data_IF_759408489456
#
_entry.id   IF_759408489456
#
_cell.length_a   1.000
_cell.length_b   1.000
_cell.length_c   1.000
_cell.angle_alpha   90.00
_cell.angle_beta   90.00
_cell.angle_gamma   90.00
#
_symmetry.space_group_name_H-M   'P 1'
#
loop_
_entity.id
_entity.type
_entity.pdbx_description
1 polymer ?
#
# COMPACT_ATOMS: atom_id res chain seq x y z
N UNK A 1 -7.53 -10.14 9.81
CA UNK A 1 -6.40 -8.96 10.38
C UNK A 1 -6.28 -8.24 9.16
N UNK A 2 -5.80 -6.77 10.37
CA UNK A 2 -5.78 -5.15 9.19
C UNK A 2 -4.41 -5.11 8.41
N UNK A 3 -4.27 -4.52 7.49
CA UNK A 3 -3.23 -4.28 6.87
C UNK A 3 -1.86 -3.45 7.77
N UNK A 4 -0.74 -3.69 7.44
CA UNK A 4 0.40 -3.21 8.70
C UNK A 4 0.85 -2.22 7.63
N UNK A 5 1.87 -1.61 8.74
CA UNK A 5 2.73 -0.32 7.85
C UNK A 5 3.77 -1.46 7.41
N UNK A 6 4.18 -0.57 6.35
CA UNK A 6 5.51 -0.67 5.95
C UNK A 6 6.43 -0.18 5.06
N UNK A 7 7.64 -0.08 5.09
CA UNK A 7 8.92 0.59 4.65
C UNK A 7 8.96 0.34 3.53
N UNK A 8 9.71 1.78 2.86
CA UNK A 8 10.04 1.76 1.33
C UNK A 8 11.81 2.35 1.42
N UNK A 9 12.35 1.36 1.69
CA UNK A 9 13.78 1.91 1.37
C UNK A 9 14.16 2.58 0.63
N UNK A 10 15.10 3.53 0.77
CA UNK A 10 15.22 4.83 -0.07
C UNK A 10 14.51 6.00 -0.47
N UNK A 11 13.58 5.62 0.88
CA UNK A 11 12.36 6.68 0.87
C UNK A 11 11.86 7.45 2.41
N UNK A 12 12.22 8.69 2.41
CA UNK A 12 11.72 9.50 3.71
C UNK A 12 10.39 9.87 3.69
N UNK A 13 9.88 8.59 4.15
CA UNK A 13 8.36 9.36 3.96
C UNK A 13 7.94 10.63 5.26
N UNK A 14 8.93 11.40 6.04
CA UNK A 14 8.53 12.37 6.71
C UNK A 14 8.25 13.91 5.52
N UNK A 15 9.52 13.34 4.66
CA UNK A 15 8.83 14.40 3.78
C UNK A 15 7.89 15.23 3.62
N UNK A 16 7.10 13.79 2.63
CA UNK A 16 5.58 14.10 2.48
C UNK A 16 4.87 14.63 3.60
N UNK A 17 5.06 14.27 4.48
CA UNK A 17 4.19 14.81 5.58
C UNK A 17 4.60 16.40 6.07
N UNK A 18 5.81 17.06 5.58
CA UNK A 18 6.24 18.21 5.86
C UNK A 18 5.81 19.32 4.24
N UNK A 19 5.67 18.52 3.42
CA UNK A 19 4.94 18.84 1.77
C UNK A 19 3.56 19.13 2.21
N UNK A 20 2.66 18.39 2.75
CA UNK A 20 1.34 18.15 3.29
C UNK A 20 1.30 19.14 4.23
N UNK A 21 1.80 19.48 5.13
CA UNK A 21 1.92 20.36 6.09
C UNK A 21 1.98 21.90 6.21
N UNK A 22 2.96 21.84 5.03
CA UNK A 22 3.30 23.23 4.20
C UNK A 22 2.08 23.60 3.49
N UNK A 23 1.82 22.72 2.46
CA UNK A 23 0.38 22.94 1.25
C UNK A 23 -0.94 23.70 2.54
N UNK A 24 -1.09 22.91 3.96
CA UNK A 24 -2.19 22.58 4.39
C UNK A 24 -2.45 24.34 5.04
N UNK A 25 -0.69 24.77 5.02
CA UNK A 25 -0.90 26.01 5.68
C UNK A 25 -0.78 26.95 5.25
N UNK A 26 -0.50 27.42 3.40
CA UNK A 26 -0.85 27.69 2.52
C UNK A 26 -2.27 27.79 2.24
N UNK A 27 -2.89 26.91 2.17
CA UNK A 27 -4.60 26.68 1.99
C UNK A 27 -5.21 27.25 3.24
N UNK A 28 -4.99 27.36 4.24
CA UNK A 28 -5.19 27.55 5.55
C UNK A 28 -5.04 29.16 5.49
N UNK A 29 -3.88 29.54 5.15
CA UNK A 29 -3.65 31.20 4.87
C UNK A 29 -4.71 32.07 3.74
N UNK A 30 -4.29 30.93 2.27
CA UNK A 30 -5.66 31.69 1.29
C UNK A 30 -6.78 31.44 1.60
N UNK A 31 -7.48 31.00 2.43
CA UNK A 31 -8.96 30.35 3.02
C UNK A 31 -9.05 31.61 3.83
N UNK A 32 -8.21 32.29 4.86
CA UNK A 32 -8.52 33.01 5.81
C UNK A 32 -8.74 34.41 4.88
N UNK A 33 -7.59 34.64 4.50
CA UNK A 33 -7.73 35.95 3.38
C UNK A 33 -8.87 36.14 2.56
N UNK A 34 -9.40 35.20 1.90
CA UNK A 34 -11.11 35.17 0.91
C UNK A 34 -12.24 35.25 1.60
N UNK A 35 -11.92 34.59 3.04
CA UNK A 35 -13.15 34.70 4.14
C UNK A 35 -13.21 36.14 5.00
N UNK A 36 -11.91 36.76 5.03
CA UNK A 36 -12.06 38.16 5.35
C UNK A 36 -12.11 38.98 4.96
N UNK A 37 -11.82 38.83 2.77
CA UNK A 37 -12.08 39.51 1.81
C UNK A 37 -13.65 39.66 1.63
N UNK A 38 -14.58 38.15 1.77
CA UNK A 38 -15.97 37.51 1.70
C UNK A 38 -16.74 38.77 2.78
N UNK A 39 -16.13 38.57 4.19
CA UNK A 39 -16.44 38.91 5.22
C UNK A 39 -16.84 40.97 5.28
N UNK A 40 -15.72 41.67 4.48
CA UNK A 40 -16.04 42.59 4.10
C UNK A 40 -16.70 43.34 3.09
N UNK A 41 -16.85 42.58 1.69
CA UNK A 41 -18.08 42.86 1.01
C UNK A 41 -18.93 42.26 1.31
N UNK A 42 -19.35 41.44 2.52
CA UNK A 42 -20.89 40.85 2.90
C UNK A 42 -21.50 42.14 3.78
N UNK A 43 -20.26 42.26 4.53
CA UNK A 43 -20.86 43.60 5.45
C UNK A 43 -21.54 45.00 4.96
N UNK A 44 -20.40 45.31 2.92
CA UNK A 44 -20.47 46.45 2.73
C UNK A 44 -22.08 46.28 1.87
N UNK A 45 -22.71 45.18 1.69
CA UNK A 45 -23.93 44.62 1.01
C UNK A 45 -25.29 44.64 2.49
N UNK A 46 -24.66 44.96 3.35
CA UNK A 46 -26.03 45.08 4.78
C UNK A 46 -26.28 43.72 5.51
N UNK A 47 -25.21 42.94 5.35
CA UNK A 47 -25.44 41.48 6.06
C UNK A 47 -24.89 41.63 7.48
N UNK A 48 -25.56 40.88 8.45
CA UNK A 48 -25.13 41.27 9.99
C UNK A 48 -23.72 40.15 10.36
N UNK A 49 -23.36 40.90 11.07
CA UNK A 49 -21.88 40.07 11.61
C UNK A 49 -22.31 38.80 11.79
N UNK A 50 -23.19 38.25 12.69
CA UNK A 50 -23.20 37.13 13.59
C UNK A 50 -23.14 35.97 12.95
N UNK A 51 -23.23 36.04 11.35
CA UNK A 51 -23.24 34.73 10.47
C UNK A 51 -22.14 34.26 10.13
N UNK A 52 -21.26 35.39 10.11
CA UNK A 52 -19.77 35.19 9.69
C UNK A 52 -19.25 34.18 10.26
N UNK A 53 -18.71 34.99 11.60
CA UNK A 53 -17.28 34.14 12.21
C UNK A 53 -17.71 32.52 12.36
N UNK A 54 -19.12 31.92 11.99
CA UNK A 54 -19.12 30.54 12.25
C UNK A 54 -18.61 30.03 10.86
N UNK A 55 -18.47 30.76 9.24
CA UNK A 55 -17.97 29.53 8.35
C UNK A 55 -16.36 29.49 8.44
N UNK A 56 -15.37 31.09 9.05
CA UNK A 56 -14.08 30.23 9.47
C UNK A 56 -13.44 29.34 9.78
N UNK A 57 -14.08 29.33 11.72
CA UNK A 57 -14.05 27.92 12.52
C UNK A 57 -13.49 26.79 11.98
N UNK A 58 -13.92 26.43 11.21
CA UNK A 58 -13.74 24.75 10.32
C UNK A 58 -12.65 25.18 9.56
N UNK A 59 -12.37 26.23 8.76
CA UNK A 59 -11.16 26.10 7.45
C UNK A 59 -9.30 26.54 8.07
N UNK A 60 -8.99 25.89 9.36
CA UNK A 60 -7.76 26.20 9.71
C UNK A 60 -7.04 24.85 9.29
N UNK A 61 -5.56 25.09 9.56
CA UNK A 61 -4.49 23.98 8.81
C UNK A 61 -4.69 22.61 9.34
N UNK A 62 -5.22 22.27 10.39
CA UNK A 62 -5.21 21.04 10.91
C UNK A 62 -6.54 20.13 10.38
N UNK A 63 -7.78 20.96 9.66
CA UNK A 63 -8.01 20.50 8.77
C UNK A 63 -8.30 19.97 7.34
N UNK A 64 -7.30 20.92 6.93
CA UNK A 64 -6.75 21.01 5.50
C UNK A 64 -5.60 19.76 5.65
N UNK A 65 -4.59 19.81 6.26
CA UNK A 65 -3.83 19.20 6.66
C UNK A 65 -4.67 17.39 6.53
N UNK A 66 -5.62 16.67 7.64
CA UNK A 66 -6.18 16.15 7.83
C UNK A 66 -6.62 15.52 6.61
N UNK A 67 -7.47 16.33 5.46
CA UNK A 67 -8.26 15.66 4.51
C UNK A 67 -6.80 15.64 3.25
N UNK A 68 -5.87 16.23 3.23
CA UNK A 68 -5.07 16.31 2.83
C UNK A 68 -4.50 15.14 2.62
N UNK A 69 -4.13 14.80 3.77
CA UNK A 69 -3.10 13.05 4.31
C UNK A 69 -4.19 12.20 3.72
N UNK A 70 -5.45 12.17 4.57
CA UNK A 70 -6.67 11.31 4.26
C UNK A 70 -6.41 11.21 2.15
N UNK A 71 -6.72 12.16 1.44
CA UNK A 71 -6.48 12.04 0.03
C UNK A 71 -5.23 11.48 -0.32
N UNK A 72 -4.23 11.61 -0.06
CA UNK A 72 -2.80 11.33 0.01
C UNK A 72 -2.78 9.72 -0.28
N UNK A 73 -3.18 9.44 1.31
CA UNK A 73 -2.87 8.05 1.47
C UNK A 73 -3.60 7.38 0.80
N UNK A 74 -4.81 7.44 0.23
CA UNK A 74 -5.81 6.36 -0.44
C UNK A 74 -5.44 6.83 -1.96
N UNK A 75 -5.72 8.03 -2.21
CA UNK A 75 -5.90 8.13 -3.61
C UNK A 75 -4.70 9.68 -4.53
N UNK A 76 -4.04 9.99 -4.09
CA UNK A 76 -3.37 10.76 -4.89
C UNK A 76 -2.04 10.23 -5.01
N UNK A 77 -1.47 9.26 -4.16
CA UNK A 77 -0.12 8.81 -4.23
C UNK A 77 -0.37 7.60 -5.25
N UNK A 78 -1.25 7.15 -5.64
CA UNK A 78 -1.49 6.16 -6.87
C UNK A 78 -1.23 6.74 -8.18
N UNK A 79 -1.82 7.95 -8.39
CA UNK A 79 -1.40 8.60 -9.63
C UNK A 79 0.28 8.01 -10.36
N UNK A 80 0.22 7.87 -11.53
CA UNK A 80 0.96 7.40 -12.32
C UNK A 80 2.29 8.68 -12.04
N UNK A 81 2.00 9.89 -12.18
CA UNK A 81 3.02 11.07 -11.98
C UNK A 81 3.60 10.92 -10.85
N UNK A 82 2.78 11.07 -9.55
CA UNK A 82 3.12 10.83 -8.26
C UNK A 82 3.53 9.72 -7.96
N UNK A 83 3.37 8.52 -8.43
CA UNK A 83 4.18 7.04 -8.19
C UNK A 83 5.97 7.14 -9.05
N UNK A 84 5.98 7.89 -10.03
CA UNK A 84 6.84 8.02 -10.94
C UNK A 84 7.82 9.22 -9.64
N UNK A 85 7.25 9.94 -9.33
CA UNK A 85 7.89 11.02 -8.78
C UNK A 85 8.50 10.72 -7.26
N UNK A 86 7.92 9.53 -6.50
CA UNK A 86 7.93 9.14 -5.24
C UNK A 86 8.75 7.91 -5.66
N UNK A 87 8.81 7.11 -6.80
CA UNK A 87 9.46 5.66 -6.78
C UNK A 87 8.97 4.68 -5.87
N UNK A 88 7.76 4.35 -5.66
CA UNK A 88 6.68 3.72 -5.31
C UNK A 88 5.33 3.33 -6.42
N UNK A 89 5.62 2.16 -6.61
CA UNK A 89 4.40 1.45 -7.31
C UNK A 89 3.06 0.92 -6.82
N UNK A 90 2.07 1.44 -7.20
CA UNK A 90 1.02 0.86 -7.13
C UNK A 90 0.86 -0.69 -7.09
N UNK A 91 1.18 -1.47 -6.12
CA UNK A 91 0.94 -2.99 -6.36
C UNK A 91 -0.83 -3.39 -5.87
N UNK A 92 -1.89 -2.58 -6.00
CA UNK A 92 -2.88 -3.36 -5.52
C UNK A 92 -3.76 -4.04 -6.28
N UNK A 93 -4.26 -4.83 -5.91
CA UNK A 93 -5.11 -5.68 -7.00
C UNK A 93 -5.17 -7.36 -6.72
N UNK A 94 -5.57 -7.76 -7.47
CA UNK A 94 -5.31 -9.38 -7.18
C UNK A 94 -4.95 -10.09 -8.44
N UNK A 95 -3.76 -11.36 -7.96
CA UNK A 95 -2.47 -11.76 -9.03
C UNK A 95 -2.97 -13.22 -8.78
N UNK A 96 -3.04 -13.49 -10.03
CA UNK A 96 -2.56 -15.15 -10.35
C UNK A 96 -1.34 -15.85 -9.86
N UNK A 97 -1.17 -16.70 -8.70
CA UNK A 97 0.09 -16.90 -8.09
C UNK A 97 0.29 -18.68 -8.75
N UNK A 98 1.29 -18.97 -9.50
CA UNK A 98 1.96 -20.53 -9.47
C UNK A 98 2.72 -20.74 -8.61
N UNK A 99 3.20 -21.38 -8.21
CA UNK A 99 4.67 -21.30 -7.58
C UNK A 99 4.82 -23.23 -7.23
N UNK A 100 6.17 -23.35 -7.00
CA UNK A 100 6.86 -24.44 -6.87
C UNK A 100 7.50 -25.00 -5.83
N UNK A 101 7.41 -25.86 -4.96
CA UNK A 101 8.50 -26.08 -4.17
C UNK A 101 9.65 -27.34 -4.55
N UNK A 102 10.52 -27.02 -3.53
CA UNK A 102 11.86 -27.61 -4.53
C UNK A 102 12.91 -27.86 -3.38
N UNK A 103 13.24 -29.20 -3.88
CA UNK A 103 14.31 -30.10 -2.85
C UNK A 103 15.63 -29.14 -2.67
N UNK A 104 16.71 -29.70 -1.48
CA UNK A 104 18.19 -28.97 -1.47
C UNK A 104 18.80 -29.52 -2.81
N UNK A 105 18.28 -30.01 -4.10
CA UNK A 105 18.98 -30.42 -5.35
C UNK A 105 18.32 -29.60 -6.39
N UNK A 106 17.32 -28.75 -5.92
CA UNK A 106 16.53 -27.72 -7.14
C UNK A 106 15.70 -28.03 -7.58
N UNK A 107 15.17 -29.16 -7.42
CA UNK A 107 14.02 -30.06 -8.05
C UNK A 107 13.28 -29.63 -8.27
N UNK A 108 11.63 -29.44 -8.53
CA UNK A 108 10.52 -29.55 -8.36
C UNK A 108 9.88 -30.81 -8.09
N UNK A 109 9.29 -30.15 -6.59
CA UNK A 109 8.89 -31.55 -5.54
C UNK A 109 7.47 -31.46 -5.90
N UNK A 110 6.60 -29.99 -6.00
CA UNK A 110 5.20 -30.24 -6.22
C UNK A 110 4.89 -28.74 -6.82
N UNK A 111 4.04 -28.71 -7.24
CA UNK A 111 3.88 -27.48 -8.16
C UNK A 111 2.16 -27.08 -7.16
N UNK A 112 1.62 -25.93 -7.00
CA UNK A 112 0.57 -25.21 -6.45
C UNK A 112 0.22 -23.90 -6.78
N UNK A 113 -1.19 -23.49 -6.95
CA UNK A 113 -1.83 -22.57 -7.52
C UNK A 113 -2.11 -22.00 -6.15
N UNK A 114 -2.37 -20.64 -6.24
CA UNK A 114 -3.01 -19.64 -5.52
C UNK A 114 -3.43 -18.15 -6.08
N UNK A 115 -4.41 -17.48 -5.66
CA UNK A 115 -4.90 -16.06 -5.66
C UNK A 115 -3.73 -15.50 -4.87
N UNK A 116 -3.47 -14.24 -4.67
CA UNK A 116 -2.58 -13.37 -4.11
C UNK A 116 -3.48 -11.92 -4.30
N UNK A 117 -3.73 -11.44 -3.00
CA UNK A 117 -4.43 -10.16 -3.52
C UNK A 117 -3.42 -9.19 -2.64
N UNK A 118 -3.05 -8.16 -2.79
CA UNK A 118 -2.60 -6.95 -2.37
C UNK A 118 -3.39 -5.58 -1.97
N UNK A 119 -3.57 -5.52 -0.94
CA UNK A 119 -3.99 -4.12 -0.53
C UNK A 119 -3.21 -3.14 -0.01
N UNK A 120 -2.59 -2.21 -0.53
CA UNK A 120 -2.37 -1.10 -0.65
C UNK A 120 -2.18 0.60 -0.51
N UNK A 121 -2.34 1.29 0.70
CA UNK A 121 -2.34 2.56 0.89
C UNK A 121 -0.48 3.30 0.77
N UNK A 122 -0.38 4.45 1.03
CA UNK A 122 0.59 4.81 1.36
C UNK A 122 1.65 4.43 2.19
N UNK A 123 0.39 4.36 3.33
CA UNK A 123 1.36 4.02 4.76
C UNK A 123 1.16 2.64 5.03
N UNK A 124 -0.05 1.76 4.70
CA UNK A 124 0.11 0.02 4.92
C UNK A 124 0.05 -0.53 3.76
N UNK A 125 0.72 -1.63 4.06
CA UNK A 125 0.51 -2.91 2.70
C UNK A 125 -0.60 -3.98 3.63
N UNK A 126 -1.16 -4.87 2.88
CA UNK A 126 -1.55 -6.46 2.93
C UNK A 126 -1.28 -6.91 1.78
N UNK A 127 -0.41 -8.17 2.06
CA UNK A 127 -0.18 -9.88 1.13
C UNK A 127 -1.27 -10.73 1.83
N UNK A 128 -2.12 -10.78 0.66
CA UNK A 128 -3.17 -12.19 1.68
C UNK A 128 -2.71 -13.14 0.56
N UNK A 129 -2.45 -14.65 0.48
CA UNK A 129 -2.39 -15.54 -0.56
C UNK A 129 -3.52 -16.91 -0.28
N UNK A 130 -3.82 -16.79 -0.83
CA UNK A 130 -5.19 -18.18 -0.97
C UNK A 130 -4.90 -19.00 -1.98
N UNK A 131 -4.55 -20.48 -1.03
CA UNK A 131 -4.74 -21.68 -2.44
C UNK A 131 -6.39 -22.55 -1.36
N UNK A 132 -6.80 -23.69 -2.37
CA UNK A 132 -7.98 -24.77 -1.85
C UNK A 132 -7.47 -24.95 0.06
N UNK A 133 -6.40 -25.32 0.51
CA UNK A 133 -6.12 -25.85 1.78
C UNK A 133 -5.54 -24.65 2.76
N UNK A 134 -4.91 -23.52 2.36
CA UNK A 134 -4.29 -22.84 3.18
C UNK A 134 -4.52 -21.48 2.83
N UNK A 135 -4.27 -20.58 4.04
CA UNK A 135 -4.38 -18.81 3.69
C UNK A 135 -2.97 -18.08 4.04
N UNK A 136 -2.03 -17.75 3.64
CA UNK A 136 -1.18 -16.72 4.32
C UNK A 136 -1.37 -15.87 4.16
N UNK A 137 -1.14 -14.44 5.24
CA UNK A 137 -1.84 -13.31 5.43
C UNK A 137 0.55 -12.65 5.63
N UNK A 138 0.76 -11.42 5.24
CA UNK A 138 2.04 -10.52 5.46
C UNK A 138 1.82 -9.98 6.89
N UNK A 139 3.19 -10.07 7.36
CA UNK A 139 3.03 -9.50 8.78
C UNK A 139 3.88 -7.87 8.71
N UNK A 140 5.07 -7.66 8.39
CA UNK A 140 5.91 -7.13 7.91
C UNK A 140 6.10 -7.17 6.17
N UNK A 141 6.31 -5.77 5.59
CA UNK A 141 6.67 -5.90 4.39
C UNK A 141 7.57 -4.64 4.09
N UNK A 142 8.63 -4.91 3.22
CA UNK A 142 9.48 -3.71 2.59
C UNK A 142 9.59 -3.46 1.20
N UNK A 143 9.47 -2.65 0.37
CA UNK A 143 9.72 -2.10 -0.91
C UNK A 143 11.05 -1.35 -1.24
N UNK A 144 11.68 -1.89 -2.28
CA UNK A 144 13.01 -1.31 -2.56
C UNK A 144 13.08 -1.09 -3.93
N UNK A 145 13.45 -0.11 -4.62
CA UNK A 145 14.02 0.14 -5.95
C UNK A 145 15.34 0.21 -6.15
N UNK A 146 16.03 -1.66 -6.60
CA UNK A 146 17.07 -1.46 -6.49
C UNK A 146 17.68 -1.49 -8.59
N UNK A 147 18.92 -0.72 -8.22
CA UNK A 147 19.32 -0.50 -10.13
C UNK A 147 19.78 -1.88 -10.58
N UNK A 148 19.14 -1.69 -11.54
CA UNK A 148 19.34 -3.20 -12.89
C UNK A 148 18.39 -4.29 -12.34
N UNK A 149 17.68 -3.92 -11.76
CA UNK A 149 16.53 -4.99 -10.48
C UNK A 149 15.21 -4.45 -10.44
N UNK A 150 14.55 -3.08 -10.84
CA UNK A 150 13.75 -2.62 -10.77
C UNK A 150 13.16 -2.60 -9.03
N UNK A 151 11.78 -2.85 -9.42
CA UNK A 151 10.96 -2.83 -7.27
C UNK A 151 11.28 -4.25 -7.10
N UNK A 152 11.55 -4.40 -5.87
CA UNK A 152 11.69 -6.01 -4.93
C UNK A 152 10.50 -5.45 -3.92
N UNK A 153 9.61 -6.11 -3.73
CA UNK A 153 8.68 -6.38 -2.77
C UNK A 153 9.23 -7.89 -1.47
N UNK A 154 9.40 -7.03 -0.20
CA UNK A 154 9.70 -7.95 0.35
C UNK A 154 8.74 -8.22 1.14
N UNK A 155 8.58 -9.52 2.08
CA UNK A 155 7.92 -9.74 3.12
C UNK A 155 7.92 -10.80 3.77
N UNK A 156 7.41 -10.89 5.05
CA UNK A 156 7.35 -12.50 6.03
C UNK A 156 6.13 -12.76 6.18
N UNK A 157 5.57 -14.04 5.93
CA UNK A 157 3.69 -14.16 6.27
C UNK A 157 3.76 -15.33 7.49
N UNK A 158 2.39 -15.21 8.05
CA UNK A 158 2.01 -16.30 8.31
C UNK A 158 1.16 -17.18 7.66
N UNK A 159 1.75 -18.32 7.60
CA UNK A 159 0.48 -19.43 7.01
C UNK A 159 0.01 -19.81 8.16
N UNK A 160 -1.95 -20.57 7.19
CA UNK A 160 -2.79 -21.20 8.71
C UNK A 160 -3.41 -22.05 7.47
N UNK A 161 -3.51 -23.55 8.02
CA UNK A 161 -4.02 -24.36 7.15
C UNK A 161 -5.70 -23.95 7.26
N UNK A 162 -6.37 -24.74 6.34
CA UNK A 162 -7.63 -24.83 6.76
C UNK A 162 -8.20 -25.73 7.28
N UNK A 163 -9.32 -25.67 8.19
CA UNK A 163 -10.32 -26.99 9.09
C UNK A 163 -10.26 -27.97 7.99
N UNK A 164 -9.72 -29.33 8.47
CA UNK A 164 -10.07 -30.25 7.90
C UNK A 164 -8.45 -30.49 6.77
N UNK A 165 -7.29 -30.30 7.15
CA UNK A 165 -5.94 -30.23 6.70
C UNK A 165 -5.38 -30.64 7.48
N UNK A 166 -5.20 -32.11 7.90
CA UNK A 166 -4.41 -32.22 9.12
C UNK A 166 -3.00 -32.76 9.24
N UNK A 167 -2.23 -32.74 7.66
CA UNK A 167 -1.21 -32.49 7.49
C UNK A 167 -0.43 -31.19 7.36
N UNK A 168 -1.24 -30.47 7.31
CA UNK A 168 -0.90 -28.97 7.38
C UNK A 168 -0.51 -27.83 8.38
N UNK A 169 0.60 -27.74 8.89
CA UNK A 169 0.65 -26.93 10.12
C UNK A 169 0.84 -25.59 10.15
N UNK A 170 0.55 -24.89 10.44
CA UNK A 170 0.98 -23.46 10.35
C UNK A 170 2.33 -23.32 10.88
N UNK A 171 2.78 -22.15 9.77
CA UNK A 171 4.37 -21.90 9.70
C UNK A 171 4.21 -20.49 9.69
N UNK A 172 5.44 -19.88 9.63
CA UNK A 172 6.10 -18.75 8.88
C UNK A 172 7.11 -18.82 8.53
N UNK A 173 7.24 -17.70 6.86
CA UNK A 173 7.87 -18.17 6.09
C UNK A 173 8.29 -16.41 5.46
N UNK A 174 9.02 -16.17 4.38
CA UNK A 174 9.41 -15.05 3.73
C UNK A 174 9.83 -15.05 2.49
N UNK A 175 9.13 -13.97 1.96
CA UNK A 175 8.99 -14.12 0.28
C UNK A 175 9.77 -12.40 -0.35
N UNK A 176 10.33 -13.54 -1.32
CA UNK A 176 11.35 -11.94 -1.65
C UNK A 176 10.49 -11.84 -3.89
N UNK A 177 9.90 -10.94 -3.52
CA UNK A 177 9.29 -10.88 -5.17
C UNK A 177 9.73 -9.43 -6.05
N UNK A 178 10.66 -9.76 -7.11
CA UNK A 178 10.78 -8.74 -8.12
C UNK A 178 9.83 -8.48 -9.07
N UNK A 179 9.37 -7.39 -9.43
CA UNK A 179 8.25 -6.62 -10.53
C UNK A 179 8.63 -6.85 -11.63
N UNK A 180 8.32 -7.19 -12.90
CA UNK A 180 8.35 -6.46 -14.25
C UNK A 180 8.04 -5.28 -14.24
N UNK A 181 8.90 -4.21 -15.02
CA UNK A 181 8.53 -2.82 -15.64
C UNK A 181 7.14 -2.56 -15.81
N UNK A 182 6.45 -3.06 -15.96
CA UNK A 182 5.29 -2.99 -16.57
C UNK A 182 4.23 -2.92 -15.17
N UNK A 183 4.87 -3.48 -14.19
CA UNK A 183 4.30 -4.21 -12.44
C UNK A 183 2.89 -4.97 -13.35
N UNK A 184 3.17 -6.23 -14.08
CA UNK A 184 2.43 -6.48 -14.80
C UNK A 184 2.69 -8.51 -14.02
N UNK A 185 3.55 -8.38 -13.66
CA UNK A 185 4.65 -9.61 -13.09
C UNK A 185 5.05 -9.60 -11.91
N UNK A 186 5.42 -10.80 -11.12
CA UNK A 186 6.16 -10.41 -9.75
C UNK A 186 6.69 -12.07 -9.63
N UNK A 187 8.03 -12.05 -9.75
CA UNK A 187 8.73 -13.55 -9.59
C UNK A 187 9.84 -13.51 -8.57
N UNK A 188 9.72 -14.53 -7.83
CA UNK A 188 10.70 -14.63 -6.50
C UNK A 188 11.02 -16.16 -5.55
N UNK A 189 11.71 -15.93 -4.62
CA UNK A 189 11.57 -17.09 -3.70
C UNK A 189 10.98 -17.19 -2.82
N UNK A 190 10.82 -18.19 -2.06
CA UNK A 190 10.28 -18.20 -1.22
C UNK A 190 10.44 -19.00 -0.21
N UNK A 191 10.75 -19.22 1.28
CA UNK A 191 11.33 -20.30 2.58
C UNK A 191 10.45 -20.09 3.39
N UNK A 192 10.16 -21.37 4.52
CA UNK A 192 9.14 -21.43 5.25
C UNK A 192 10.23 -22.14 6.51
N UNK A 193 9.37 -21.76 7.83
CA UNK A 193 10.24 -21.84 8.92
C UNK A 193 9.11 -22.48 9.84
N UNK A 194 9.57 -22.82 10.98
CA UNK A 194 8.55 -22.96 12.41
C UNK A 194 7.39 -23.86 12.21
N UNK A 195 7.32 -24.86 11.63
CA UNK A 195 6.29 -25.88 11.35
C UNK A 195 6.40 -26.80 10.12
N UNK A 196 7.00 -26.06 9.37
CA UNK A 196 7.52 -26.75 7.57
C UNK A 196 8.75 -26.04 6.82
N UNK A 197 9.32 -26.72 7.05
CA UNK A 197 10.55 -26.43 6.45
C UNK A 197 10.99 -26.47 4.84
N UNK A 198 10.66 -25.81 3.50
CA UNK A 198 10.22 -25.77 2.43
C UNK A 198 10.69 -24.66 1.85
N UNK A 199 11.50 -24.67 0.37
CA UNK A 199 11.28 -23.12 -0.29
C UNK A 199 11.10 -23.71 -1.47
N UNK A 200 10.82 -22.74 -2.40
CA UNK A 200 10.82 -22.57 -3.68
C UNK A 200 10.62 -21.21 -4.54
N UNK A 201 9.88 -21.28 -5.30
CA UNK A 201 9.67 -20.11 -6.50
C UNK A 201 8.43 -19.33 -6.56
N UNK A 202 8.09 -18.82 -6.82
CA UNK A 202 6.55 -18.18 -7.34
C UNK A 202 6.15 -17.12 -8.21
N UNK A 203 5.35 -17.01 -9.31
CA UNK A 203 5.69 -16.30 -10.23
C UNK A 203 4.28 -15.70 -10.33
N UNK A 204 4.00 -14.16 -9.88
CA UNK A 204 2.83 -13.79 -9.99
C UNK A 204 2.16 -12.92 -11.31
N UNK A 205 1.33 -13.22 -11.50
CA UNK A 205 0.67 -12.47 -12.58
C UNK A 205 -0.46 -11.53 -12.80
N UNK A 206 -0.18 -10.18 -12.58
CA UNK A 206 -1.51 -9.55 -12.06
C UNK A 206 -2.71 -9.40 -12.95
N UNK A 207 -4.09 -10.34 -12.42
CA UNK A 207 -5.36 -9.69 -13.15
C UNK A 207 -5.89 -8.24 -13.53
N UNK A 208 -6.45 -8.51 -14.74
CA UNK A 208 -7.16 -7.36 -15.57
C UNK A 208 -7.75 -6.99 -14.31
N UNK A 209 -8.18 -5.70 -14.02
CA UNK A 209 -9.17 -4.99 -13.26
C UNK A 209 -10.39 -5.28 -14.46
N UNK A 210 -11.24 -5.95 -13.67
CA UNK A 210 -12.65 -6.04 -14.54
C UNK A 210 -13.27 -4.46 -14.30
N UNK A 211 -13.12 -3.40 -14.93
CA UNK A 211 -13.70 -2.50 -14.86
C UNK A 211 -14.92 -2.46 -14.96
N UNK A 212 -16.10 -2.65 -14.72
CA UNK A 212 -17.36 -2.59 -14.34
C UNK A 212 -17.92 -1.30 -14.58
#
# INVERSE_FOLDING_TARGET
MQPHEYSVIGLDRTVIGRYLGTAAGLMASMAAILATLGFDMATRLGFSEAGSSLVIFPLNATVFYFFGHLAFNKWIWRRKFVQAMLGVPDLNGEWECHGSTKDNEGNVTYEWKATVTINQTWEKIRVYLSTGQSSSRSKSASLVKEPGRGYVLMYSYQNEPRIGEPELRTHVGYCELQLSEDLTVAEGDYFNNKGRITFGRMKLVRKESKNG
#
